data_IF_056819957073
#
_entry.id   IF_056819957073
#
_cell.length_a   1.000
_cell.length_b   1.000
_cell.length_c   1.000
_cell.angle_alpha   90.00
_cell.angle_beta   90.00
_cell.angle_gamma   90.00
#
_symmetry.space_group_name_H-M   'P 1'
#
loop_
_entity.id
_entity.type
_entity.pdbx_description
1 polymer ?
#
# COMPACT_ATOMS: atom_id res chain seq x y z
N UNK A 1 29.44 -11.81 31.77
CA UNK A 1 29.51 -12.82 30.68
C UNK A 1 30.54 -13.84 31.26
N UNK A 2 30.01 -14.62 31.18
CA UNK A 2 30.43 -16.42 32.06
C UNK A 2 30.63 -17.66 30.84
N UNK A 3 31.95 -17.84 31.13
CA UNK A 3 32.60 -19.45 30.14
C UNK A 3 32.15 -20.11 31.27
N UNK A 4 31.14 -20.80 30.06
CA UNK A 4 30.77 -22.19 29.78
C UNK A 4 31.22 -23.07 30.25
N UNK A 5 32.55 -23.25 30.89
CA UNK A 5 33.01 -24.56 30.81
C UNK A 5 34.01 -24.52 31.75
N UNK A 6 34.78 -23.18 32.13
CA UNK A 6 35.01 -23.42 33.55
C UNK A 6 34.77 -22.23 34.45
N UNK A 7 33.31 -21.54 34.32
CA UNK A 7 32.60 -20.88 34.95
C UNK A 7 33.83 -19.65 35.53
N UNK A 8 34.86 -18.79 34.76
CA UNK A 8 35.59 -17.75 35.05
C UNK A 8 34.80 -16.47 34.27
N UNK A 9 34.44 -15.64 35.50
CA UNK A 9 33.86 -14.44 35.18
C UNK A 9 34.70 -13.65 34.18
N UNK A 10 34.39 -13.36 33.03
CA UNK A 10 35.23 -12.77 31.83
C UNK A 10 34.95 -11.14 31.86
N UNK A 11 33.46 -10.55 32.25
CA UNK A 11 32.86 -9.51 32.55
C UNK A 11 31.86 -9.71 33.19
N UNK A 12 32.09 -8.84 34.37
CA UNK A 12 31.35 -8.68 35.66
C UNK A 12 30.41 -7.65 35.45
N UNK A 13 30.21 -6.95 34.38
CA UNK A 13 29.66 -5.66 34.14
C UNK A 13 29.13 -5.58 32.68
N UNK A 14 28.04 -6.39 31.90
CA UNK A 14 27.76 -6.02 30.90
C UNK A 14 26.26 -4.85 30.72
N UNK A 15 27.21 -3.56 30.26
CA UNK A 15 26.07 -1.98 30.17
C UNK A 15 25.44 -2.58 28.62
N UNK A 16 23.81 -3.09 28.79
CA UNK A 16 23.26 -2.76 27.79
C UNK A 16 22.97 -0.82 27.36
N UNK A 17 23.41 -0.91 26.10
CA UNK A 17 23.23 0.78 25.82
C UNK A 17 22.43 0.83 25.18
N UNK A 18 21.35 -0.36 24.96
CA UNK A 18 19.84 0.09 24.34
C UNK A 18 18.78 0.82 25.06
N UNK A 19 17.85 1.47 24.87
CA UNK A 19 17.04 1.76 25.26
C UNK A 19 16.03 1.19 26.10
N UNK A 20 16.00 1.57 27.69
CA UNK A 20 15.60 0.37 28.74
C UNK A 20 13.83 0.60 28.25
N UNK A 21 12.93 0.08 27.57
CA UNK A 21 11.78 0.35 27.34
C UNK A 21 11.02 -0.58 28.23
N UNK A 22 11.70 -0.59 29.27
CA UNK A 22 10.88 -1.74 30.58
C UNK A 22 10.54 -0.39 32.08
N UNK A 23 9.73 0.46 31.31
CA UNK A 23 9.35 1.31 32.88
C UNK A 23 9.24 0.54 34.06
N UNK A 24 9.22 0.27 35.05
CA UNK A 24 8.37 -0.25 36.41
C UNK A 24 7.71 0.60 37.10
N UNK A 25 7.27 1.99 36.38
CA UNK A 25 6.50 3.04 36.78
C UNK A 25 5.16 2.48 36.55
N UNK A 26 4.21 1.95 37.74
CA UNK A 26 2.71 1.94 37.02
C UNK A 26 1.82 3.11 37.04
N UNK A 27 2.90 4.18 36.42
CA UNK A 27 1.99 5.76 35.89
C UNK A 27 1.32 5.61 34.80
N UNK A 28 -0.32 5.85 34.81
CA UNK A 28 -1.49 5.61 34.13
C UNK A 28 -1.03 7.41 33.33
N UNK A 29 0.30 7.90 33.18
CA UNK A 29 0.43 9.16 31.97
C UNK A 29 1.65 8.72 30.82
N UNK A 30 1.82 7.34 30.63
CA UNK A 30 2.74 7.47 29.48
C UNK A 30 3.94 8.32 29.29
N UNK A 31 4.06 8.94 30.29
CA UNK A 31 5.51 9.67 30.27
C UNK A 31 6.76 9.04 31.30
N UNK A 32 7.60 8.93 30.77
CA UNK A 32 8.60 8.62 31.18
C UNK A 32 9.86 8.94 31.56
N UNK A 33 9.91 9.67 32.98
CA UNK A 33 10.96 10.43 33.74
C UNK A 33 12.40 10.18 33.00
N UNK A 34 12.63 9.07 33.17
CA UNK A 34 14.03 8.37 33.23
C UNK A 34 14.49 7.94 31.66
N UNK A 35 14.00 8.83 30.28
CA UNK A 35 13.70 8.63 29.42
C UNK A 35 15.26 10.27 29.08
N UNK A 36 15.91 9.67 28.83
CA UNK A 36 17.41 10.87 28.61
C UNK A 36 17.07 10.97 26.89
N UNK A 37 16.21 10.46 26.18
CA UNK A 37 16.63 10.14 24.49
C UNK A 37 15.25 9.70 23.82
N UNK A 38 14.82 10.79 23.03
CA UNK A 38 13.53 10.31 22.45
C UNK A 38 13.84 9.41 21.10
N UNK A 39 12.65 8.96 20.94
CA UNK A 39 12.85 7.67 19.25
C UNK A 39 13.14 8.09 18.23
N UNK A 40 14.11 8.53 17.55
CA UNK A 40 14.82 8.55 16.49
C UNK A 40 14.22 7.98 14.72
N UNK A 41 13.76 8.88 13.91
CA UNK A 41 13.42 7.81 12.64
C UNK A 41 14.55 8.08 11.72
N UNK A 42 15.22 6.56 11.69
CA UNK A 42 16.09 6.31 10.98
C UNK A 42 16.41 7.24 9.65
N UNK A 43 15.27 7.23 8.74
CA UNK A 43 14.82 7.61 7.44
C UNK A 43 14.78 8.78 7.28
N UNK A 44 14.67 9.54 8.66
CA UNK A 44 15.50 11.15 8.37
C UNK A 44 16.73 11.03 8.42
N UNK A 45 17.64 12.43 7.67
CA UNK A 45 19.05 12.27 8.66
C UNK A 45 19.56 13.03 10.04
N UNK A 46 19.71 11.60 10.36
CA UNK A 46 20.08 11.74 11.76
C UNK A 46 20.62 12.56 12.33
N UNK A 47 20.34 13.96 12.21
CA UNK A 47 21.40 14.84 12.58
C UNK A 47 20.58 16.17 13.33
N UNK A 48 19.35 15.98 13.52
CA UNK A 48 18.62 16.90 14.32
C UNK A 48 18.55 16.62 15.89
N UNK A 49 20.50 17.37 16.39
CA UNK A 49 20.66 17.65 17.69
C UNK A 49 19.61 18.71 18.23
N UNK A 50 18.27 18.99 17.96
CA UNK A 50 17.81 20.12 17.82
C UNK A 50 16.55 19.50 18.91
N UNK A 51 15.99 20.13 19.88
CA UNK A 51 15.13 20.38 20.70
C UNK A 51 13.85 21.22 20.26
N UNK A 52 12.84 21.19 20.40
CA UNK A 52 11.71 21.75 20.06
C UNK A 52 11.13 22.65 21.26
N UNK A 53 11.11 24.18 21.23
CA UNK A 53 10.81 24.47 22.86
C UNK A 53 9.38 24.58 22.48
N UNK A 54 8.61 24.29 23.48
CA UNK A 54 6.89 24.51 23.45
C UNK A 54 6.06 25.58 24.05
N UNK A 55 5.37 26.08 23.79
CA UNK A 55 4.53 27.78 23.99
C UNK A 55 4.89 28.49 25.27
N UNK A 56 5.40 29.21 25.21
CA UNK A 56 5.12 29.86 26.69
C UNK A 56 4.17 30.00 27.50
N UNK A 57 4.47 29.48 28.58
CA UNK A 57 3.37 29.58 29.71
C UNK A 57 3.58 30.90 30.89
N UNK A 58 2.64 31.56 31.19
CA UNK A 58 2.24 32.05 31.82
C UNK A 58 3.03 33.93 31.33
N UNK A 59 2.23 34.95 31.88
CA UNK A 59 2.42 36.46 31.61
C UNK A 59 4.22 36.82 30.84
N UNK A 60 5.10 36.14 31.62
CA UNK A 60 6.30 36.79 31.24
C UNK A 60 7.30 36.16 30.02
N UNK A 61 5.96 35.03 29.77
CA UNK A 61 6.52 34.72 28.40
C UNK A 61 6.08 35.47 27.00
N UNK A 62 4.64 36.37 27.15
CA UNK A 62 4.48 36.73 26.43
C UNK A 62 5.25 38.90 26.32
N UNK A 63 5.55 39.34 25.45
CA UNK A 63 5.60 40.59 25.38
C UNK A 63 4.22 41.86 25.58
N UNK A 64 4.64 42.90 25.52
CA UNK A 64 3.19 44.01 26.16
C UNK A 64 2.39 44.07 25.09
N UNK A 65 2.25 43.58 24.14
CA UNK A 65 1.84 42.71 22.98
C UNK A 65 0.81 41.89 22.96
N UNK A 66 1.19 41.09 23.65
CA UNK A 66 1.11 39.26 23.71
C UNK A 66 1.38 38.34 22.63
N UNK A 67 2.56 39.13 22.56
CA UNK A 67 2.95 38.12 21.41
C UNK A 67 4.15 37.47 22.09
N UNK A 68 4.37 35.66 21.68
CA UNK A 68 5.05 34.89 22.71
C UNK A 68 6.89 35.81 21.75
N UNK A 69 7.71 35.67 23.10
CA UNK A 69 9.11 36.56 23.51
C UNK A 69 9.83 35.16 22.81
N UNK A 70 9.77 33.84 22.97
CA UNK A 70 10.46 33.22 22.94
C UNK A 70 9.57 32.28 21.14
N UNK A 71 9.89 32.54 20.11
CA UNK A 71 9.34 32.08 18.91
C UNK A 71 10.02 30.85 18.59
N UNK A 72 9.23 29.40 17.98
CA UNK A 72 9.89 28.16 17.81
C UNK A 72 10.76 28.49 16.52
N UNK A 73 12.14 28.80 16.69
CA UNK A 73 12.51 28.87 15.11
C UNK A 73 12.69 26.86 14.82
N UNK A 74 12.03 26.94 13.15
CA UNK A 74 11.80 25.61 13.06
C UNK A 74 13.70 25.46 12.44
N UNK A 75 14.47 24.74 13.14
CA UNK A 75 15.62 24.15 12.97
C UNK A 75 15.75 22.97 11.97
N UNK A 76 14.26 22.40 11.09
CA UNK A 76 14.41 21.54 10.48
C UNK A 76 14.82 21.60 9.47
N UNK A 77 15.66 20.90 8.84
CA UNK A 77 16.22 20.96 7.18
C UNK A 77 15.38 21.02 6.61
N UNK A 78 15.88 21.41 5.03
CA UNK A 78 14.74 21.75 3.73
C UNK A 78 14.73 20.37 3.53
N UNK A 79 15.63 19.74 3.75
CA UNK A 79 16.14 18.31 2.85
C UNK A 79 14.72 17.22 3.73
N UNK A 80 15.07 17.61 4.92
CA UNK A 80 13.76 16.17 6.26
C UNK A 80 12.69 17.17 6.22
N UNK A 81 12.70 18.46 5.40
CA UNK A 81 11.01 18.96 5.77
C UNK A 81 10.55 18.37 4.30
N UNK A 82 11.06 18.29 3.42
CA UNK A 82 10.31 17.83 1.83
C UNK A 82 10.40 16.57 2.40
N UNK A 83 10.78 15.32 2.82
CA UNK A 83 11.05 13.95 3.35
C UNK A 83 9.54 13.81 4.44
N UNK A 84 9.54 14.81 5.75
CA UNK A 84 8.47 14.49 6.40
C UNK A 84 7.10 14.81 6.00
N UNK A 85 7.19 16.19 4.85
CA UNK A 85 5.83 16.11 3.85
C UNK A 85 5.42 14.94 3.08
N UNK A 86 6.55 14.20 2.80
CA UNK A 86 6.12 12.90 1.80
C UNK A 86 5.39 11.84 2.57
N UNK A 87 6.05 11.49 3.52
CA UNK A 87 5.82 10.86 4.55
C UNK A 87 4.11 10.89 5.07
N UNK A 88 4.45 12.23 5.72
CA UNK A 88 2.86 12.33 5.86
C UNK A 88 1.76 12.27 4.69
N UNK A 89 2.15 12.46 3.45
CA UNK A 89 0.74 12.29 2.39
C UNK A 89 1.06 11.15 2.23
N UNK A 90 2.08 10.07 1.90
CA UNK A 90 2.38 8.52 1.84
C UNK A 90 1.28 7.97 2.56
N UNK A 91 1.06 8.43 4.39
CA UNK A 91 0.53 7.80 5.33
C UNK A 91 -0.93 8.17 4.89
N UNK A 92 -1.33 9.74 4.52
CA UNK A 92 -2.39 9.79 4.62
C UNK A 92 -3.01 8.99 3.30
N UNK A 93 -2.49 9.09 2.38
CA UNK A 93 -2.92 7.93 1.10
C UNK A 93 -3.68 6.76 1.73
N UNK A 94 -2.21 5.86 2.22
CA UNK A 94 -2.39 4.79 2.85
C UNK A 94 -3.79 4.21 3.85
N UNK A 95 -3.61 5.17 4.53
CA UNK A 95 -4.99 4.84 5.69
C UNK A 95 -6.40 5.28 4.66
N UNK A 96 -6.40 6.08 3.98
CA UNK A 96 -7.71 5.96 2.36
C UNK A 96 -7.77 4.72 2.05
N UNK A 97 -7.17 3.99 2.26
CA UNK A 97 -7.19 2.72 1.42
C UNK A 97 -6.62 1.31 2.81
N UNK A 98 -7.14 1.54 3.76
CA UNK A 98 -6.69 0.48 4.84
C UNK A 98 -5.50 -0.26 4.79
N UNK A 99 -3.88 0.45 4.12
CA UNK A 99 -2.45 -0.05 3.91
C UNK A 99 -2.40 -0.56 5.42
N UNK A 100 -1.39 -1.92 5.35
CA UNK A 100 -0.85 -2.19 6.48
C UNK A 100 0.66 -1.03 6.61
N UNK A 101 0.81 -0.76 7.94
CA UNK A 101 2.02 -0.25 8.23
C UNK A 101 3.41 -0.62 7.52
N UNK A 102 3.62 -2.03 7.18
CA UNK A 102 4.69 -2.38 6.66
C UNK A 102 4.33 -2.07 5.05
N UNK A 103 3.41 -1.80 4.85
CA UNK A 103 3.93 -1.11 3.29
C UNK A 103 4.14 0.35 3.14
N UNK A 104 3.46 1.14 4.07
CA UNK A 104 3.71 2.48 4.41
C UNK A 104 5.55 2.49 4.81
N UNK A 105 6.19 1.52 5.43
CA UNK A 105 7.42 1.83 5.74
C UNK A 105 8.61 1.37 4.84
N UNK A 106 7.58 0.46 3.78
CA UNK A 106 8.87 0.27 2.39
C UNK A 106 8.44 1.36 1.36
N UNK A 107 7.08 2.01 1.49
CA UNK A 107 7.02 3.18 0.66
C UNK A 107 7.96 4.47 0.75
N UNK A 108 7.87 4.57 2.63
CA UNK A 108 9.08 5.39 2.43
C UNK A 108 10.37 5.46 2.55
N UNK A 109 10.99 4.25 2.73
CA UNK A 109 12.27 3.77 2.36
C UNK A 109 12.54 3.68 1.10
N UNK A 110 12.16 3.47 -0.10
CA UNK A 110 11.37 3.68 -1.34
C UNK A 110 11.79 5.15 -1.47
N UNK A 111 10.94 6.02 -1.56
CA UNK A 111 11.02 7.67 -1.37
C UNK A 111 12.39 8.20 -0.76
N UNK A 112 12.79 7.88 0.15
CA UNK A 112 13.94 8.13 1.10
C UNK A 112 15.24 7.84 -0.47
N UNK A 113 15.22 6.49 -0.79
CA UNK A 113 16.24 6.49 -1.86
C UNK A 113 16.52 7.15 -2.78
N UNK A 114 15.09 7.37 -3.57
CA UNK A 114 15.26 7.83 -4.78
C UNK A 114 15.28 9.48 -4.46
N UNK A 115 14.74 10.18 -2.97
CA UNK A 115 15.21 11.23 -3.05
C UNK A 115 16.61 11.84 -2.90
N UNK A 116 17.47 10.64 -2.33
CA UNK A 116 19.20 10.98 -2.14
C UNK A 116 19.53 10.25 -3.23
N UNK A 117 19.74 9.83 -3.59
CA UNK A 117 19.71 9.03 -5.55
C UNK A 117 20.07 10.39 -6.24
N UNK A 118 18.56 11.60 -5.80
CA UNK A 118 18.45 13.11 -6.94
C UNK A 118 18.31 12.84 -8.23
N UNK A 119 18.07 11.41 -8.82
CA UNK A 119 17.57 10.52 -10.28
C UNK A 119 15.80 11.95 -10.97
N UNK A 120 15.57 11.62 -9.66
CA UNK A 120 13.83 12.69 -10.33
C UNK A 120 13.80 13.93 -9.58
N UNK A 121 14.83 14.30 -9.69
CA UNK A 121 15.11 16.31 -9.01
C UNK A 121 14.24 16.88 -10.48
N UNK A 122 13.10 17.75 -9.81
CA UNK A 122 12.19 18.01 -10.61
C UNK A 122 11.21 17.24 -11.35
N UNK A 123 10.70 16.79 -10.93
CA UNK A 123 9.32 15.85 -10.62
C UNK A 123 8.38 16.30 -9.19
N UNK A 124 7.06 16.24 -9.14
CA UNK A 124 5.80 16.86 -8.17
C UNK A 124 6.85 15.88 -7.12
N UNK A 125 6.92 16.37 -6.04
CA UNK A 125 7.18 15.05 -4.76
C UNK A 125 6.22 13.95 -4.75
N UNK A 126 4.60 14.80 -4.31
CA UNK A 126 3.52 14.17 -4.69
C UNK A 126 3.30 12.99 -5.36
N UNK A 127 4.36 13.18 -6.92
CA UNK A 127 3.93 12.19 -7.94
C UNK A 127 4.52 10.42 -7.60
N UNK A 128 6.29 11.05 -6.99
CA UNK A 128 6.98 10.06 -6.55
C UNK A 128 6.75 9.52 -5.40
N UNK A 129 6.17 10.13 -3.97
CA UNK A 129 5.20 9.49 -3.44
C UNK A 129 4.29 8.49 -3.20
N UNK A 130 3.83 8.89 -4.06
CA UNK A 130 2.12 7.97 -5.10
C UNK A 130 2.60 6.72 -5.92
N UNK A 131 3.92 6.93 -6.50
CA UNK A 131 4.66 5.77 -7.46
C UNK A 131 5.06 5.26 -6.43
N UNK A 132 5.89 5.53 -5.34
CA UNK A 132 6.60 4.45 -4.08
C UNK A 132 5.60 4.20 -3.50
N UNK A 133 4.97 4.13 -3.39
CA UNK A 133 3.74 3.66 -2.89
C UNK A 133 3.01 2.79 -3.43
N UNK A 134 2.61 2.37 -4.90
CA UNK A 134 2.49 1.61 -5.57
C UNK A 134 3.44 0.68 -6.04
N UNK A 135 4.85 0.99 -5.94
CA UNK A 135 5.44 0.11 -5.84
C UNK A 135 5.70 -0.92 -4.79
N UNK A 136 5.71 -0.07 -3.58
CA UNK A 136 5.41 -0.89 -2.57
C UNK A 136 4.45 -2.34 -2.47
N UNK A 137 3.58 -1.44 -2.87
CA UNK A 137 2.03 -2.27 -2.95
C UNK A 137 2.56 -3.55 -3.66
N UNK A 138 2.96 -3.45 -4.80
CA UNK A 138 3.46 -4.72 -5.82
C UNK A 138 4.86 -5.63 -5.23
N UNK A 139 5.40 -5.46 -4.50
CA UNK A 139 6.32 -6.06 -3.93
C UNK A 139 6.21 -6.67 -2.69
N UNK A 140 5.02 -6.31 -2.07
CA UNK A 140 4.28 -7.06 -0.61
C UNK A 140 3.67 -8.15 -1.44
N UNK A 141 3.16 -8.12 -2.59
CA UNK A 141 2.45 -9.09 -3.33
C UNK A 141 0.81 -8.73 -2.96
N UNK A 142 0.58 -7.66 -2.72
CA UNK A 142 -0.75 -7.16 -2.58
C UNK A 142 -1.04 -6.06 -3.44
N UNK A 143 -0.73 -5.99 -5.15
CA UNK A 143 -0.50 -4.98 -6.09
C UNK A 143 -2.09 -3.97 -6.70
N UNK A 144 -2.38 -2.97 -6.15
CA UNK A 144 -2.84 -1.53 -6.03
C UNK A 144 -2.86 -1.28 -7.74
N UNK A 145 -3.83 -1.68 -7.99
CA UNK A 145 -4.51 -1.05 -9.77
C UNK A 145 -3.63 0.52 -9.73
N UNK A 146 -3.23 1.03 -10.71
CA UNK A 146 -3.07 2.53 -11.06
C UNK A 146 -4.30 3.43 -10.63
N UNK A 147 -5.91 3.07 -11.14
CA UNK A 147 -7.10 4.02 -10.73
C UNK A 147 -7.11 3.97 -9.01
N UNK A 148 -6.80 2.99 -8.08
CA UNK A 148 -6.95 2.88 -6.99
C UNK A 148 -6.25 4.07 -5.99
N UNK A 149 -4.72 3.74 -6.25
CA UNK A 149 -3.48 4.70 -6.31
C UNK A 149 -3.76 6.42 -6.62
N UNK A 150 -4.80 6.85 -7.95
CA UNK A 150 -4.98 7.88 -8.40
C UNK A 150 -6.53 8.38 -7.70
N UNK A 151 -7.36 7.70 -7.51
CA UNK A 151 -7.97 7.90 -6.46
C UNK A 151 -8.13 8.10 -5.00
N UNK A 152 -6.95 7.83 -3.93
CA UNK A 152 -6.43 8.67 -3.13
C UNK A 152 -5.36 9.83 -3.22
N UNK A 153 -5.00 9.78 -4.67
CA UNK A 153 -3.70 10.73 -4.27
C UNK A 153 -4.39 12.02 -5.21
N UNK A 154 -3.76 13.18 -5.61
CA UNK A 154 -3.88 14.79 -6.06
C UNK A 154 -3.24 14.16 -8.36
N UNK A 155 -2.85 12.99 -7.58
CA UNK A 155 -1.96 13.06 -9.55
C UNK A 155 -2.31 11.86 -10.28
N UNK A 156 -2.77 12.67 -11.01
CA UNK A 156 -2.70 12.01 -12.86
C UNK A 156 -2.36 10.83 -12.65
N UNK A 157 -3.38 9.51 -13.82
CA UNK A 157 -2.30 8.36 -13.51
C UNK A 157 -1.72 7.76 -14.40
N UNK A 158 -1.17 9.40 -15.49
CA UNK A 158 -0.35 8.92 -16.92
C UNK A 158 1.00 9.94 -15.75
N UNK A 159 1.16 10.59 -14.63
CA UNK A 159 2.02 10.78 -14.24
C UNK A 159 2.44 9.76 -13.47
N UNK A 160 1.78 9.08 -12.88
CA UNK A 160 1.77 7.82 -11.23
C UNK A 160 2.79 6.73 -12.52
N UNK A 161 2.18 6.50 -13.83
CA UNK A 161 3.14 5.54 -14.69
C UNK A 161 3.97 5.73 -14.80
N UNK A 162 4.66 7.61 -15.50
CA UNK A 162 5.70 7.86 -15.46
C UNK A 162 6.65 7.75 -14.36
N UNK A 163 6.12 8.28 -12.94
CA UNK A 163 7.07 8.19 -12.56
C UNK A 163 7.33 6.67 -11.83
N UNK A 164 6.41 5.52 -12.23
CA UNK A 164 6.59 4.25 -11.75
C UNK A 164 8.22 4.01 -12.69
N UNK A 165 8.03 3.98 -13.82
CA UNK A 165 9.00 3.60 -14.67
C UNK A 165 10.06 4.03 -14.50
N UNK A 166 10.26 5.70 -14.18
CA UNK A 166 11.32 6.46 -13.76
C UNK A 166 12.31 5.81 -12.86
N UNK A 167 11.95 5.20 -11.27
CA UNK A 167 12.03 4.84 -10.28
C UNK A 167 12.56 3.67 -9.99
N UNK A 168 11.27 2.86 -11.07
CA UNK A 168 12.04 1.50 -11.47
C UNK A 168 14.04 1.52 -11.92
N UNK A 169 13.74 2.48 -13.42
CA UNK A 169 15.11 2.80 -14.02
C UNK A 169 16.01 3.09 -12.81
N UNK A 170 15.65 4.38 -11.83
CA UNK A 170 16.55 5.40 -11.31
C UNK A 170 17.45 3.67 -10.18
N UNK A 171 16.38 2.53 -9.74
CA UNK A 171 16.68 1.89 -8.33
C UNK A 171 17.01 0.66 -8.91
N UNK A 172 17.19 0.57 -10.53
CA UNK A 172 17.49 -0.82 -11.26
C UNK A 172 17.20 -2.02 -10.53
N UNK A 173 15.87 -1.72 -10.18
CA UNK A 173 15.28 -2.88 -9.71
C UNK A 173 13.31 -3.10 -10.23
N UNK A 174 13.42 -4.41 -10.65
CA UNK A 174 12.03 -5.30 -11.34
C UNK A 174 10.90 -5.49 -10.33
N UNK A 175 10.08 -5.47 -10.85
CA UNK A 175 8.91 -5.97 -9.94
C UNK A 175 8.16 -6.95 -10.72
N UNK A 176 7.77 -8.11 -9.83
CA UNK A 176 6.76 -9.54 -10.11
C UNK A 176 5.39 -8.62 -11.10
N UNK A 177 5.23 -9.35 -12.36
CA UNK A 177 4.47 -9.62 -13.05
C UNK A 177 3.05 -9.81 -12.33
N UNK A 178 2.07 -9.11 -12.69
CA UNK A 178 0.84 -8.80 -11.97
C UNK A 178 -0.08 -10.18 -12.32
N UNK A 179 -1.18 -10.71 -11.72
CA UNK A 179 -1.64 -11.90 -12.10
C UNK A 179 -2.98 -11.58 -11.94
N UNK A 180 -3.93 -12.25 -12.49
CA UNK A 180 -5.71 -12.33 -12.10
C UNK A 180 -6.14 -12.66 -11.21
N UNK A 181 -5.06 -13.71 -10.00
CA UNK A 181 -5.62 -14.09 -8.71
C UNK A 181 -5.66 -12.42 -7.51
N UNK A 182 -4.16 -12.04 -7.84
CA UNK A 182 -4.15 -11.09 -7.03
C UNK A 182 -5.37 -9.90 -6.64
N UNK A 183 -5.89 -9.57 -7.80
CA UNK A 183 -7.31 -8.79 -7.34
C UNK A 183 -8.32 -9.60 -7.12
N UNK A 184 -8.68 -10.63 -7.46
CA UNK A 184 -9.89 -11.20 -7.36
C UNK A 184 -10.75 -11.61 -6.27
N UNK A 185 -9.59 -11.77 -4.77
CA UNK A 185 -10.17 -11.73 -4.08
C UNK A 185 -10.86 -9.82 -3.34
N UNK A 186 -10.14 -9.08 -3.56
CA UNK A 186 -10.58 -7.58 -3.63
C UNK A 186 -12.00 -7.33 -3.89
N UNK A 187 -11.65 -7.46 -5.43
CA UNK A 187 -12.95 -7.45 -6.40
C UNK A 187 -14.29 -8.21 -5.48
N UNK A 188 -14.41 -9.62 -5.73
CA UNK A 188 -15.16 -10.52 -4.71
C UNK A 188 -15.68 -9.72 -3.93
N UNK A 189 -15.00 -9.92 -2.96
CA UNK A 189 -15.28 -9.14 -0.84
C UNK A 189 -15.77 -7.33 -1.37
N UNK A 190 -15.65 -6.60 -2.06
CA UNK A 190 -16.16 -5.60 -2.17
C UNK A 190 -17.18 -5.65 -3.44
N UNK A 191 -17.39 -6.37 -3.60
CA UNK A 191 -19.31 -6.93 -4.45
C UNK A 191 -20.26 -7.35 -3.86
N UNK A 192 -19.38 -8.16 -2.35
CA UNK A 192 -20.41 -9.03 -1.61
C UNK A 192 -20.78 -10.55 -1.85
N UNK A 193 -19.78 -10.86 -2.51
CA UNK A 193 -19.90 -12.05 -3.38
C UNK A 193 -19.75 -13.24 -2.31
N UNK A 194 -20.16 -14.36 -2.43
CA UNK A 194 -19.92 -15.39 -1.60
C UNK A 194 -18.41 -16.47 -2.16
N UNK A 195 -18.09 -17.02 -1.22
CA UNK A 195 -16.32 -17.79 -1.51
C UNK A 195 -16.53 -18.45 -1.95
N UNK A 196 -17.53 -19.00 -2.31
CA UNK A 196 -17.85 -20.20 -3.31
C UNK A 196 -17.47 -19.52 -4.66
N UNK A 197 -18.02 -18.40 -5.18
CA UNK A 197 -18.32 -17.89 -6.33
C UNK A 197 -16.95 -17.05 -6.57
N UNK A 198 -16.49 -16.49 -5.22
CA UNK A 198 -15.04 -16.23 -5.11
C UNK A 198 -13.91 -17.31 -6.37
N UNK A 199 -13.82 -18.55 -5.15
CA UNK A 199 -13.03 -19.60 -5.82
C UNK A 199 -13.61 -19.86 -7.58
N UNK A 200 -14.68 -20.28 -7.67
CA UNK A 200 -15.16 -20.55 -9.05
C UNK A 200 -14.41 -19.59 -10.16
N UNK A 201 -14.71 -17.96 -10.16
CA UNK A 201 -14.15 -16.54 -10.42
C UNK A 201 -12.50 -16.96 -10.61
N UNK A 202 -11.83 -17.22 -9.79
CA UNK A 202 -10.53 -17.27 -9.11
C UNK A 202 -10.09 -18.69 -10.73
N UNK A 203 -10.85 -19.53 -10.33
CA UNK A 203 -10.54 -20.96 -11.17
C UNK A 203 -10.65 -20.61 -12.47
N UNK A 204 -11.95 -20.04 -12.97
CA UNK A 204 -12.15 -19.51 -14.02
C UNK A 204 -11.09 -18.38 -15.08
N UNK A 205 -10.46 -17.60 -13.94
CA UNK A 205 -9.78 -16.52 -14.47
C UNK A 205 -8.34 -17.47 -14.84
N UNK A 206 -7.99 -18.56 -13.99
CA UNK A 206 -6.68 -19.24 -13.82
C UNK A 206 -6.76 -19.77 -15.34
N UNK A 207 -7.72 -20.75 -15.47
CA UNK A 207 -7.98 -21.69 -16.74
C UNK A 207 -8.37 -21.03 -17.95
N UNK A 208 -8.81 -19.39 -18.23
CA UNK A 208 -8.69 -18.55 -19.41
C UNK A 208 -7.55 -18.58 -19.46
N UNK A 209 -6.43 -18.13 -18.51
CA UNK A 209 -5.09 -18.00 -18.91
C UNK A 209 -4.45 -19.47 -19.40
N UNK A 210 -4.60 -20.11 -19.01
CA UNK A 210 -4.01 -21.51 -19.32
C UNK A 210 -4.30 -21.75 -20.82
N UNK A 211 -5.86 -21.69 -20.88
CA UNK A 211 -5.92 -22.19 -22.41
C UNK A 211 -5.82 -20.98 -23.40
N UNK A 212 -5.10 -19.95 -22.74
CA UNK A 212 -4.87 -18.92 -23.74
C UNK A 212 -5.73 -18.27 -24.82
N UNK A 213 -7.31 -18.01 -24.04
CA UNK A 213 -8.64 -17.61 -24.40
C UNK A 213 -8.14 -16.55 -24.63
N UNK A 214 -7.78 -15.26 -23.56
CA UNK A 214 -7.70 -13.81 -23.59
C UNK A 214 -6.20 -13.70 -23.97
N UNK A 215 -5.60 -14.19 -24.75
CA UNK A 215 -4.33 -13.28 -25.36
C UNK A 215 -4.51 -11.96 -25.53
N UNK A 216 -3.82 -11.07 -25.17
CA UNK A 216 -3.65 -9.88 -25.50
C UNK A 216 -4.87 -8.74 -24.53
N UNK A 217 -5.36 -9.08 -23.47
CA UNK A 217 -6.23 -9.15 -23.03
C UNK A 217 -5.22 -8.04 -21.49
N UNK A 218 -5.68 -7.25 -20.43
CA UNK A 218 -4.88 -6.85 -19.26
C UNK A 218 -5.77 -8.08 -18.27
N UNK A 219 -4.91 -8.34 -17.46
CA UNK A 219 -5.48 -9.33 -15.98
C UNK A 219 -6.62 -8.60 -15.54
N UNK A 220 -6.33 -7.26 -15.06
CA UNK A 220 -7.63 -6.71 -14.71
C UNK A 220 -9.26 -6.94 -15.17
N UNK A 221 -9.56 -6.82 -16.93
CA UNK A 221 -10.11 -7.09 -17.37
C UNK A 221 -10.97 -8.65 -17.52
N UNK A 222 -9.51 -9.57 -17.75
CA UNK A 222 -9.91 -10.93 -17.05
C UNK A 222 -10.77 -11.28 -16.22
N UNK A 223 -9.74 -10.60 -14.86
CA UNK A 223 -10.63 -10.87 -13.61
C UNK A 223 -12.03 -10.75 -13.39
N UNK A 224 -12.50 -9.32 -14.02
CA UNK A 224 -13.80 -8.48 -13.94
C UNK A 224 -14.48 -9.34 -15.04
N UNK A 225 -13.89 -9.78 -15.79
CA UNK A 225 -15.37 -10.70 -17.03
C UNK A 225 -15.57 -12.00 -16.11
N UNK A 226 -13.73 -12.92 -15.36
CA UNK A 226 -14.19 -14.20 -15.04
C UNK A 226 -15.16 -13.95 -13.62
N UNK A 227 -15.45 -12.52 -12.97
CA UNK A 227 -16.24 -12.34 -11.72
C UNK A 227 -17.79 -12.54 -12.45
N UNK A 228 -17.93 -11.40 -13.58
CA UNK A 228 -19.15 -11.43 -14.25
C UNK A 228 -19.63 -12.65 -14.85
N UNK A 229 -18.83 -13.48 -15.16
CA UNK A 229 -19.30 -15.21 -15.75
C UNK A 229 -19.95 -15.85 -14.43
N UNK A 230 -19.00 -15.64 -13.58
CA UNK A 230 -19.41 -16.59 -11.97
C UNK A 230 -20.44 -16.11 -11.15
N UNK A 231 -20.72 -15.03 -11.20
CA UNK A 231 -21.63 -14.05 -10.53
C UNK A 231 -22.97 -14.35 -11.22
N UNK A 232 -22.96 -14.44 -13.19
CA UNK A 232 -24.35 -15.10 -13.48
C UNK A 232 -24.73 -16.01 -13.67
N UNK A 233 -23.98 -17.02 -13.06
CA UNK A 233 -23.81 -18.34 -13.18
C UNK A 233 -24.72 -18.59 -11.69
N UNK A 234 -24.15 -17.68 -10.46
CA UNK A 234 -24.99 -17.93 -9.43
C UNK A 234 -25.66 -17.25 -9.49
N UNK A 235 -26.65 -17.30 -7.92
CA UNK A 235 -27.89 -16.30 -7.27
C UNK A 235 -27.75 -15.21 -6.98
N UNK A 236 -26.44 -14.76 -7.26
CA UNK A 236 -25.49 -13.13 -6.37
C UNK A 236 -25.61 -12.75 -7.89
N UNK A 237 -26.58 -12.21 -8.69
CA UNK A 237 -26.44 -11.66 -10.11
C UNK A 237 -26.07 -10.27 -9.68
N UNK A 238 -24.64 -9.94 -10.16
CA UNK A 238 -24.05 -8.57 -10.47
C UNK A 238 -23.62 -7.77 -11.83
N UNK A 239 -24.77 -6.89 -11.97
CA UNK A 239 -24.71 -5.99 -13.10
C UNK A 239 -22.77 -5.64 -13.46
N UNK A 240 -23.05 -5.38 -14.66
CA UNK A 240 -21.66 -5.10 -15.51
C UNK A 240 -21.32 -4.02 -14.99
N UNK A 241 -21.98 -2.71 -14.62
CA UNK A 241 -21.61 -1.34 -14.33
C UNK A 241 -21.17 -1.97 -12.83
N UNK A 242 -21.72 -2.27 -12.06
CA UNK A 242 -21.57 -2.42 -10.85
C UNK A 242 -19.95 -3.26 -11.18
N UNK A 243 -19.27 -4.33 -11.09
CA UNK A 243 -18.38 -4.86 -11.60
C UNK A 243 -17.55 -3.57 -11.91
N UNK A 244 -17.72 -2.92 -13.13
CA UNK A 244 -16.81 -2.26 -13.79
C UNK A 244 -16.51 -0.78 -12.83
N UNK A 245 -17.58 -0.85 -11.66
CA UNK A 245 -16.99 0.48 -10.77
C UNK A 245 -16.17 -0.02 -9.50
N UNK A 246 -16.25 -1.32 -9.40
CA UNK A 246 -14.95 -1.22 -8.57
C UNK A 246 -13.42 -2.36 -8.80
N UNK A 247 -13.81 -3.00 -10.37
CA UNK A 247 -12.64 -3.16 -11.13
C UNK A 247 -12.11 -1.91 -11.33
N UNK A 248 -12.87 -0.45 -11.94
CA UNK A 248 -12.27 0.10 -12.57
C UNK A 248 -11.67 0.22 -14.17
N UNK A 249 -12.91 -0.62 -14.55
CA UNK A 249 -12.69 -1.31 -16.17
C UNK A 249 -14.24 -0.52 -16.74
N UNK A 250 -14.21 -0.47 -17.99
CA UNK A 250 -15.53 -0.19 -18.39
C UNK A 250 -16.13 -0.80 -18.86
N UNK A 251 -17.30 -1.14 -18.74
CA UNK A 251 -18.65 -2.00 -19.09
C UNK A 251 -18.12 -2.85 -20.27
N UNK A 252 -17.93 -2.19 -21.54
CA UNK A 252 -17.57 -2.35 -22.52
C UNK A 252 -16.54 -3.31 -22.84
N UNK A 253 -15.39 -3.11 -21.73
CA UNK A 253 -14.14 -3.87 -21.82
C UNK A 253 -14.86 -5.44 -20.97
N UNK A 254 -15.13 -5.36 -20.06
CA UNK A 254 -15.66 -6.51 -19.56
C UNK A 254 -16.57 -7.51 -20.41
N UNK A 255 -17.61 -6.95 -21.20
CA UNK A 255 -18.56 -7.29 -22.27
C UNK A 255 -17.10 -8.19 -23.33
N UNK A 256 -16.60 -7.46 -23.68
CA UNK A 256 -15.67 -7.69 -24.65
C UNK A 256 -14.74 -9.28 -24.19
N UNK A 257 -14.43 -9.22 -23.18
CA UNK A 257 -13.61 -10.17 -22.67
C UNK A 257 -14.40 -11.39 -22.32
N UNK A 258 -15.42 -11.28 -21.81
CA UNK A 258 -16.80 -12.16 -21.39
C UNK A 258 -16.94 -13.37 -22.70
N UNK A 259 -17.29 -12.02 -24.06
CA UNK A 259 -17.82 -12.75 -25.21
C UNK A 259 -16.22 -13.40 -25.62
N UNK A 260 -15.51 -13.46 -25.46
CA UNK A 260 -14.11 -14.21 -25.61
C UNK A 260 -14.23 -15.97 -24.95
N UNK A 261 -14.48 -15.69 -23.58
CA UNK A 261 -14.60 -16.23 -22.32
C UNK A 261 -15.73 -18.10 -22.88
N UNK A 262 -16.88 -17.41 -23.20
CA UNK A 262 -18.54 -17.32 -23.34
C UNK A 262 -18.46 -18.71 -24.13
N UNK A 263 -17.60 -19.13 -25.62
CA UNK A 263 -17.87 -20.47 -26.25
C UNK A 263 -17.18 -21.12 -25.53
N UNK A 264 -16.30 -21.01 -24.65
CA UNK A 264 -15.37 -21.73 -23.67
C UNK A 264 -15.87 -22.07 -22.30
N UNK A 265 -17.32 -21.83 -21.74
CA UNK A 265 -17.42 -21.31 -20.49
C UNK A 265 -17.59 -22.95 -19.82
N UNK A 266 -18.25 -23.98 -20.71
CA UNK A 266 -18.15 -24.96 -20.37
C UNK A 266 -16.54 -25.39 -19.99
N UNK A 267 -15.98 -25.18 -19.70
CA UNK A 267 -14.60 -25.85 -19.64
C UNK A 267 -13.59 -25.45 -18.42
N UNK A 268 -14.51 -24.12 -18.62
CA UNK A 268 -13.64 -23.27 -17.07
C UNK A 268 -14.29 -22.64 -15.72
N UNK A 269 -15.98 -23.46 -16.01
CA UNK A 269 -16.22 -23.65 -14.13
C UNK A 269 -15.28 -24.77 -13.77
N UNK A 270 -15.43 -24.73 -12.25
CA UNK A 270 -15.21 -25.57 -11.64
C UNK A 270 -16.20 -26.96 -11.53
N UNK A 271 -15.31 -28.25 -11.72
CA UNK A 271 -16.44 -29.73 -11.28
C UNK A 271 -17.22 -29.40 -10.10
N UNK A 272 -16.84 -29.03 -9.27
CA UNK A 272 -17.27 -28.72 -7.60
C UNK A 272 -18.66 -27.67 -7.43
N UNK A 273 -18.62 -26.80 -8.79
CA UNK A 273 -19.14 -25.50 -8.77
C UNK A 273 -20.94 -25.71 -8.72
N UNK A 274 -21.39 -25.39 -8.11
CA UNK A 274 -23.39 -25.38 -7.64
C UNK A 274 -23.67 -24.08 -8.57
N UNK A 275 -24.04 -24.81 -9.54
CA UNK A 275 -24.41 -24.02 -11.03
C UNK A 275 -26.22 -23.90 -10.61
N UNK A 276 -26.51 -22.50 -10.12
CA UNK A 276 -27.90 -21.76 -10.21
C UNK A 276 -28.51 -21.40 -11.41
N UNK A 277 -27.98 -20.73 -12.44
CA UNK A 277 -28.42 -20.85 -13.62
C UNK A 277 -27.05 -21.94 -14.49
N UNK A 278 -27.60 -22.60 -14.92
CA UNK A 278 -27.07 -23.72 -16.17
C UNK A 278 -26.05 -22.42 -17.47
N UNK A 279 -25.47 -23.34 -17.20
CA UNK A 279 -24.43 -22.84 -18.75
C UNK A 279 -25.33 -22.50 -19.79
N UNK A 280 -26.29 -22.90 -20.61
CA UNK A 280 -26.86 -22.96 -21.32
C UNK A 280 -27.67 -21.51 -20.98
N UNK A 281 -28.28 -21.27 -20.20
CA UNK A 281 -29.26 -19.95 -19.79
C UNK A 281 -28.13 -18.24 -19.46
N UNK A 282 -26.92 -18.90 -19.20
CA UNK A 282 -25.76 -17.86 -18.92
C UNK A 282 -25.99 -16.73 -19.70
N UNK A 283 -26.35 -14.96 -19.69
CA UNK A 283 -26.58 -14.57 -20.41
C UNK A 283 -25.31 -14.07 -22.03
N UNK A 284 -26.26 -14.09 -23.41
CA UNK A 284 -25.24 -13.99 -24.02
C UNK A 284 -25.22 -12.08 -24.36
N UNK A 285 -24.29 -12.01 -25.03
CA UNK A 285 -23.65 -10.75 -24.67
C UNK A 285 -23.57 -9.54 -26.01
#
# INVERSE_FOLDING_TARGET
MICSECGLVVGDRVIDVGSEWRTFSNEKSGVDPSRVGGPENPLLSGGDLSTIIGPGRGDASFDSFGVSKYQNRRNISSTDRALINAFREINTMADRINLPKTIVDRANNLFKQVHDGKNLKGRANDAIASACLYIACRQEGVPRTFKEICAVSKISKKEIGRCFKLILKALETSVDLITTADFMSRFCSNLGLPNSVQRAATHIARKAGELDIVSGRSPISVAAAAIYMASQASEDKRSQKEIGDIAGVADVTIRQSYKLMYPSAARLFPEDFKFATPIEFLPQM
#
